data_IF_677786629279
#
_entry.id   IF_677786629279
#
_cell.length_a   1.000
_cell.length_b   1.000
_cell.length_c   1.000
_cell.angle_alpha   90.00
_cell.angle_beta   90.00
_cell.angle_gamma   90.00
#
_symmetry.space_group_name_H-M   'P 1'
#
loop_
_entity.id
_entity.type
_entity.pdbx_description
1 polymer ?
2 polymer ?
3 non-polymer ?
4 water ?
#
# COMPACT_ATOMS: atom_id res chain seq x y z
N UNK A 1 24.73 4.70 9.76
CA UNK A 1 25.54 3.70 10.45
C UNK A 1 24.71 2.49 10.92
N UNK A 2 23.59 2.73 11.66
CA UNK A 2 22.73 1.62 12.12
C UNK A 2 21.85 1.13 10.97
N UNK A 3 21.80 -0.20 10.79
CA UNK A 3 20.99 -0.87 9.76
C UNK A 3 20.41 -2.19 10.28
N UNK A 4 19.14 -2.44 10.01
CA UNK A 4 18.42 -3.66 10.38
C UNK A 4 17.94 -4.21 9.02
N UNK A 5 18.39 -5.40 8.64
CA UNK A 5 18.08 -5.97 7.33
C UNK A 5 17.32 -7.27 7.47
N UNK A 6 16.06 -7.30 6.95
CA UNK A 6 15.20 -8.48 6.94
C UNK A 6 15.65 -9.36 5.75
N UNK A 7 15.53 -10.67 5.90
CA UNK A 7 15.81 -11.66 4.85
C UNK A 7 15.03 -12.91 5.15
N UNK A 8 14.76 -13.69 4.11
CA UNK A 8 13.98 -14.90 4.22
C UNK A 8 13.11 -15.12 3.00
N UNK A 9 12.32 -16.22 2.97
CA UNK A 9 11.46 -16.48 1.81
C UNK A 9 10.30 -15.50 1.65
N UNK A 10 10.01 -15.17 0.39
CA UNK A 10 8.89 -14.30 0.03
C UNK A 10 7.57 -15.04 -0.10
N UNK A 11 7.62 -16.39 -0.21
CA UNK A 11 6.43 -17.25 -0.39
C UNK A 11 6.41 -18.35 0.65
N UNK A 12 5.25 -18.58 1.26
CA UNK A 12 5.07 -19.66 2.24
C UNK A 12 3.72 -20.34 1.94
N UNK A 13 3.69 -21.69 1.98
CA UNK A 13 2.46 -22.45 1.72
C UNK A 13 1.61 -22.47 2.98
N UNK A 14 0.27 -22.42 2.88
CA UNK A 14 -0.56 -22.50 4.10
C UNK A 14 -0.25 -23.76 4.92
N UNK A 15 -0.31 -23.63 6.26
CA UNK A 15 -0.01 -24.65 7.28
C UNK A 15 1.50 -24.85 7.54
N UNK A 16 2.36 -24.35 6.62
CA UNK A 16 3.83 -24.41 6.76
C UNK A 16 4.28 -23.25 7.67
N UNK A 17 5.58 -23.12 7.97
CA UNK A 17 6.00 -22.03 8.86
C UNK A 17 6.91 -20.99 8.19
N UNK A 18 6.73 -19.72 8.57
CA UNK A 18 7.56 -18.66 8.03
C UNK A 18 8.72 -18.38 8.97
N UNK A 19 9.91 -18.23 8.40
CA UNK A 19 11.13 -17.97 9.12
C UNK A 19 11.83 -16.75 8.52
N UNK A 20 12.10 -15.74 9.35
CA UNK A 20 12.80 -14.56 8.87
C UNK A 20 13.99 -14.24 9.74
N UNK A 21 14.98 -13.60 9.14
CA UNK A 21 16.22 -13.21 9.78
C UNK A 21 16.35 -11.70 9.78
N UNK A 22 16.75 -11.14 10.93
CA UNK A 22 17.10 -9.73 10.99
C UNK A 22 18.60 -9.66 11.23
N UNK A 23 19.34 -9.13 10.25
CA UNK A 23 20.78 -8.94 10.34
C UNK A 23 21.00 -7.49 10.76
N UNK A 24 21.61 -7.32 11.96
CA UNK A 24 21.89 -6.00 12.53
C UNK A 24 23.37 -5.58 12.34
N UNK A 25 23.59 -4.33 11.91
CA UNK A 25 24.89 -3.67 11.75
C UNK A 25 24.80 -2.27 12.37
N UNK A 26 25.93 -1.79 12.91
CA UNK A 26 26.02 -0.47 13.51
C UNK A 26 26.13 -0.51 15.01
N UNK A 27 25.57 -1.56 15.61
CA UNK A 27 25.60 -1.82 17.04
C UNK A 27 25.16 -3.22 17.31
N UNK A 28 25.40 -3.68 18.54
CA UNK A 28 25.11 -5.03 18.98
C UNK A 28 23.65 -5.24 19.44
N UNK A 29 23.07 -6.45 19.17
CA UNK A 29 21.71 -6.84 19.62
C UNK A 29 21.66 -7.05 21.14
N UNK A 30 22.81 -6.90 21.74
CA UNK A 30 23.14 -7.05 23.15
C UNK A 30 22.96 -5.67 23.85
N UNK A 31 22.71 -4.60 23.05
CA UNK A 31 22.46 -3.23 23.55
C UNK A 31 21.02 -3.11 23.96
N UNK A 32 20.69 -2.40 25.04
CA UNK A 32 19.28 -2.23 25.39
C UNK A 32 18.45 -1.44 24.32
N UNK A 33 17.11 -1.66 24.24
CA UNK A 33 16.35 -2.55 25.12
C UNK A 33 15.73 -3.72 24.39
N UNK A 34 14.91 -3.45 23.36
CA UNK A 34 14.16 -4.49 22.65
C UNK A 34 14.46 -4.56 21.20
N UNK A 35 14.32 -5.77 20.63
CA UNK A 35 14.57 -6.11 19.23
C UNK A 35 13.28 -6.74 18.74
N UNK A 36 12.45 -5.94 18.00
CA UNK A 36 11.09 -6.28 17.57
C UNK A 36 10.89 -6.88 16.21
N UNK A 37 9.76 -7.56 16.07
CA UNK A 37 9.25 -8.01 14.79
C UNK A 37 7.87 -7.33 14.67
N UNK A 38 7.65 -6.63 13.57
CA UNK A 38 6.43 -5.87 13.27
C UNK A 38 5.92 -6.34 11.90
N UNK A 39 4.60 -6.28 11.68
CA UNK A 39 4.07 -6.56 10.36
C UNK A 39 3.01 -5.56 9.99
N UNK A 40 2.94 -5.25 8.71
CA UNK A 40 1.94 -4.36 8.16
C UNK A 40 1.16 -5.14 7.09
N UNK A 41 -0.14 -5.39 7.36
CA UNK A 41 -1.03 -6.14 6.44
C UNK A 41 -1.29 -5.40 5.12
N UNK A 42 -1.74 -6.07 4.02
CA UNK A 42 -1.95 -5.33 2.73
C UNK A 42 -2.78 -4.05 2.87
N UNK A 43 -2.20 -2.95 2.39
CA UNK A 43 -2.73 -1.60 2.57
C UNK A 43 -3.24 -1.47 3.99
N UNK A 44 -2.36 -1.60 5.02
CA UNK A 44 -3.01 -1.64 6.30
C UNK A 44 -2.28 -1.25 7.57
N UNK A 45 -2.90 -1.80 8.58
CA UNK A 45 -2.66 -1.68 9.96
C UNK A 45 -1.39 -2.40 10.32
N UNK A 46 -0.77 -1.88 11.34
CA UNK A 46 0.47 -2.37 11.83
C UNK A 46 0.23 -3.20 13.07
N UNK A 47 0.97 -4.29 13.18
CA UNK A 47 0.89 -5.15 14.35
C UNK A 47 2.28 -5.45 14.90
N UNK A 48 2.47 -5.25 16.20
CA UNK A 48 3.70 -5.58 16.87
C UNK A 48 3.58 -7.06 17.21
N UNK A 49 4.44 -7.89 16.63
CA UNK A 49 4.37 -9.34 16.84
C UNK A 49 4.99 -9.78 18.15
N UNK A 50 6.13 -9.21 18.45
CA UNK A 50 6.84 -9.47 19.69
C UNK A 50 8.24 -8.89 19.69
N UNK A 51 8.96 -9.13 20.76
CA UNK A 51 10.36 -8.74 20.87
C UNK A 51 11.19 -9.71 21.70
N UNK A 52 12.52 -9.68 21.49
CA UNK A 52 13.52 -10.36 22.30
C UNK A 52 14.32 -9.21 22.93
N UNK A 53 14.55 -9.26 24.26
CA UNK A 53 15.28 -8.17 24.89
C UNK A 53 16.79 -8.30 24.66
N UNK A 54 17.55 -7.26 25.06
CA UNK A 54 19.01 -7.28 25.00
C UNK A 54 19.59 -8.41 25.84
N UNK A 55 18.81 -8.97 26.80
CA UNK A 55 19.23 -10.06 27.69
C UNK A 55 18.68 -11.41 27.25
N UNK A 56 17.93 -11.43 26.16
CA UNK A 56 17.40 -12.65 25.59
C UNK A 56 16.03 -13.10 26.06
N UNK A 57 15.34 -12.30 26.89
CA UNK A 57 13.99 -12.71 27.28
C UNK A 57 12.94 -12.17 26.26
N UNK A 58 11.96 -13.03 25.89
CA UNK A 58 10.92 -12.72 24.91
C UNK A 58 9.60 -12.21 25.52
N UNK A 59 8.91 -11.34 24.75
CA UNK A 59 7.58 -10.77 25.04
C UNK A 59 6.80 -10.80 23.73
N UNK A 60 5.69 -11.55 23.71
CA UNK A 60 4.87 -11.76 22.51
C UNK A 60 3.50 -11.13 22.56
N UNK A 61 2.91 -10.90 21.38
CA UNK A 61 1.54 -10.47 21.23
C UNK A 61 0.72 -11.71 21.71
N UNK A 62 -0.09 -11.61 22.79
CA UNK A 62 -0.79 -12.82 23.31
C UNK A 62 -1.49 -13.72 22.28
N UNK A 63 -2.10 -13.14 21.22
CA UNK A 63 -2.80 -13.84 20.15
C UNK A 63 -1.89 -14.71 19.28
N UNK A 64 -0.60 -14.36 19.22
CA UNK A 64 0.40 -15.03 18.39
C UNK A 64 1.20 -16.05 19.18
N UNK A 65 1.21 -15.91 20.53
CA UNK A 65 1.89 -16.79 21.49
C UNK A 65 1.20 -18.17 21.37
N UNK A 66 1.94 -19.17 20.82
CA UNK A 66 1.56 -20.58 20.53
C UNK A 66 2.02 -20.91 19.13
N UNK A 67 2.07 -19.89 18.27
CA UNK A 67 2.53 -19.98 16.88
C UNK A 67 3.90 -19.28 16.71
N UNK A 68 4.21 -18.31 17.61
CA UNK A 68 5.40 -17.45 17.49
C UNK A 68 6.57 -17.83 18.40
N UNK A 69 7.77 -17.71 17.80
CA UNK A 69 9.06 -17.91 18.45
C UNK A 69 10.06 -16.85 17.94
N UNK A 70 10.60 -16.04 18.86
CA UNK A 70 11.65 -15.08 18.53
C UNK A 70 12.91 -15.55 19.22
N UNK A 71 13.96 -15.79 18.43
CA UNK A 71 15.27 -16.21 18.92
C UNK A 71 16.35 -15.22 18.43
N UNK A 72 17.60 -15.37 18.92
CA UNK A 72 18.72 -14.51 18.56
C UNK A 72 20.05 -15.26 18.48
N UNK A 73 20.99 -14.70 17.71
CA UNK A 73 22.37 -15.19 17.60
C UNK A 73 23.26 -13.97 17.77
N UNK A 74 23.64 -13.78 19.02
CA UNK A 74 24.45 -12.73 19.57
C UNK A 74 25.80 -12.60 18.83
N UNK A 75 26.45 -13.73 18.48
CA UNK A 75 27.74 -13.63 17.80
C UNK A 75 27.62 -13.28 16.32
N UNK A 76 26.48 -13.59 15.69
CA UNK A 76 26.22 -13.22 14.29
C UNK A 76 25.53 -11.86 14.20
N UNK A 77 25.09 -11.30 15.37
CA UNK A 77 24.33 -10.04 15.50
C UNK A 77 23.06 -10.10 14.65
N UNK A 78 22.28 -11.18 14.85
CA UNK A 78 21.03 -11.47 14.16
C UNK A 78 19.95 -11.94 15.14
N UNK A 79 18.68 -11.66 14.82
CA UNK A 79 17.56 -12.18 15.58
C UNK A 79 16.55 -12.72 14.59
N UNK A 80 15.76 -13.71 15.02
CA UNK A 80 14.94 -14.50 14.14
C UNK A 80 13.50 -14.58 14.48
N UNK A 81 12.66 -14.71 13.45
CA UNK A 81 11.23 -14.85 13.62
C UNK A 81 10.77 -16.18 13.08
N UNK A 82 10.03 -16.90 13.90
CA UNK A 82 9.35 -18.11 13.45
C UNK A 82 7.87 -18.03 13.77
N UNK A 83 7.04 -18.20 12.73
CA UNK A 83 5.56 -18.20 12.82
C UNK A 83 5.08 -19.48 12.13
N UNK A 84 4.51 -20.42 12.94
CA UNK A 84 4.19 -21.80 12.58
C UNK A 84 3.02 -22.05 11.59
N UNK A 85 1.84 -22.53 12.03
CA UNK A 85 0.68 -22.87 11.20
C UNK A 85 0.10 -21.62 10.47
N UNK A 86 0.78 -21.18 9.39
CA UNK A 86 0.39 -19.96 8.69
C UNK A 86 -0.86 -20.12 7.82
N UNK A 87 -1.65 -19.04 7.80
CA UNK A 87 -2.91 -18.86 7.07
C UNK A 87 -2.66 -17.80 6.00
N UNK A 88 -3.58 -17.66 5.05
CA UNK A 88 -3.54 -16.64 4.01
C UNK A 88 -3.50 -15.23 4.67
N UNK A 89 -4.10 -15.10 5.88
CA UNK A 89 -4.15 -13.92 6.73
C UNK A 89 -2.79 -13.51 7.36
N UNK A 90 -1.70 -14.25 7.03
CA UNK A 90 -0.35 -13.93 7.49
C UNK A 90 0.41 -13.19 6.40
N UNK A 91 -0.21 -13.03 5.21
CA UNK A 91 0.35 -12.23 4.11
C UNK A 91 0.50 -10.78 4.65
N UNK A 92 1.75 -10.29 4.70
CA UNK A 92 2.08 -8.97 5.25
C UNK A 92 3.47 -8.61 4.87
N UNK A 93 3.82 -7.34 5.09
CA UNK A 93 5.17 -6.84 4.94
C UNK A 93 5.74 -6.94 6.36
N UNK A 94 6.81 -7.71 6.51
CA UNK A 94 7.43 -7.96 7.81
C UNK A 94 8.69 -7.14 7.97
N UNK A 95 8.79 -6.40 9.09
CA UNK A 95 9.92 -5.52 9.42
C UNK A 95 10.49 -5.91 10.76
N UNK A 96 11.78 -5.66 10.96
CA UNK A 96 12.39 -5.80 12.27
C UNK A 96 12.79 -4.40 12.71
N UNK A 97 12.73 -4.16 14.01
CA UNK A 97 13.06 -2.86 14.56
C UNK A 97 13.75 -2.98 15.91
N UNK A 98 14.23 -1.87 16.44
CA UNK A 98 14.86 -1.86 17.76
C UNK A 98 14.26 -0.73 18.58
N UNK A 99 14.29 -0.85 19.90
CA UNK A 99 13.86 0.21 20.80
C UNK A 99 14.82 0.34 21.98
N UNK A 100 15.08 1.58 22.37
CA UNK A 100 15.88 1.90 23.53
C UNK A 100 15.77 3.35 23.89
N UNK A 101 16.64 3.79 24.80
CA UNK A 101 16.70 5.16 25.29
C UNK A 101 17.01 6.17 24.18
N UNK A 102 17.55 5.73 23.05
CA UNK A 102 17.88 6.57 21.88
C UNK A 102 16.67 6.72 20.96
N UNK A 103 15.66 5.88 21.16
CA UNK A 103 14.49 5.87 20.29
C UNK A 103 14.34 4.54 19.58
N UNK A 104 14.18 4.54 18.26
CA UNK A 104 13.97 3.30 17.51
C UNK A 104 14.53 3.39 16.11
N UNK A 105 15.02 2.26 15.60
CA UNK A 105 15.55 2.05 14.26
C UNK A 105 14.73 0.96 13.62
N UNK A 106 14.40 1.11 12.34
CA UNK A 106 13.57 0.17 11.58
C UNK A 106 14.21 -0.30 10.31
N UNK A 107 14.05 -1.59 10.01
CA UNK A 107 14.47 -2.13 8.73
C UNK A 107 13.48 -1.75 7.63
N UNK A 108 13.80 -2.05 6.39
CA UNK A 108 13.04 -1.71 5.19
C UNK A 108 11.73 -2.51 4.99
N UNK A 109 11.70 -3.74 5.46
CA UNK A 109 10.51 -4.56 5.34
C UNK A 109 10.39 -5.35 4.05
N UNK A 110 9.99 -6.63 4.18
CA UNK A 110 9.82 -7.52 3.04
C UNK A 110 8.43 -8.14 3.02
N UNK A 111 7.81 -8.24 1.84
CA UNK A 111 6.49 -8.86 1.72
C UNK A 111 6.59 -10.36 1.76
N UNK A 112 5.84 -10.99 2.67
CA UNK A 112 5.79 -12.44 2.77
C UNK A 112 4.36 -12.80 2.35
N UNK A 113 4.23 -13.53 1.26
CA UNK A 113 2.93 -13.96 0.75
C UNK A 113 2.63 -15.39 1.18
N UNK A 114 1.49 -15.59 1.84
CA UNK A 114 1.05 -16.92 2.21
C UNK A 114 -0.09 -17.31 1.26
N UNK A 115 0.20 -18.24 0.34
CA UNK A 115 -0.74 -18.72 -0.66
C UNK A 115 -0.42 -20.14 -1.13
N UNK A 116 -1.46 -20.87 -1.55
CA UNK A 116 -1.35 -22.22 -2.10
C UNK A 116 -1.03 -22.11 -3.60
N UNK A 117 -1.21 -20.91 -4.18
CA UNK A 117 -0.96 -20.61 -5.58
C UNK A 117 0.49 -20.84 -5.95
N UNK A 118 0.73 -21.16 -7.22
CA UNK A 118 2.06 -21.41 -7.77
C UNK A 118 2.46 -20.22 -8.63
N UNK A 119 3.78 -19.99 -8.79
CA UNK A 119 4.32 -18.87 -9.58
C UNK A 119 3.83 -18.92 -11.03
N UNK A 120 3.13 -17.85 -11.46
CA UNK A 120 2.53 -17.69 -12.80
C UNK A 120 2.91 -16.34 -13.41
N UNK A 121 3.47 -16.28 -14.63
CA UNK A 121 3.69 -14.96 -15.25
C UNK A 121 2.35 -14.27 -15.66
N UNK A 122 2.32 -12.94 -15.83
CA UNK A 122 1.05 -12.31 -16.22
C UNK A 122 0.80 -12.37 -17.73
N UNK A 123 -0.46 -12.17 -18.11
CA UNK A 123 -0.83 -12.03 -19.52
C UNK A 123 -1.00 -10.52 -19.66
N UNK A 124 -0.28 -9.93 -20.59
CA UNK A 124 -0.26 -8.49 -20.81
C UNK A 124 -1.06 -8.18 -22.07
N UNK A 125 -2.10 -7.33 -21.94
CA UNK A 125 -2.95 -6.97 -23.07
C UNK A 125 -2.94 -5.48 -23.36
N UNK A 126 -2.84 -5.09 -24.64
CA UNK A 126 -2.87 -3.66 -24.99
C UNK A 126 -4.29 -3.10 -24.92
N UNK A 127 -4.42 -1.83 -24.51
CA UNK A 127 -5.73 -1.18 -24.42
C UNK A 127 -5.74 0.08 -25.25
N UNK A 128 -6.24 -0.06 -26.47
CA UNK A 128 -6.40 0.99 -27.45
C UNK A 128 -7.87 1.41 -27.42
N UNK A 129 -8.20 2.69 -27.68
CA UNK A 129 -9.63 3.09 -27.68
C UNK A 129 -10.48 2.35 -28.73
N UNK A 130 -11.80 2.41 -28.57
CA UNK A 130 -12.76 1.76 -29.47
C UNK A 130 -12.83 2.41 -30.84
N UNK A 137 -7.95 16.23 -27.90
CA UNK A 137 -6.62 16.83 -27.70
C UNK A 137 -5.63 15.89 -27.00
N UNK A 138 -6.13 15.11 -26.00
CA UNK A 138 -5.31 14.11 -25.29
C UNK A 138 -5.87 12.71 -25.57
N UNK A 139 -5.03 11.66 -25.47
CA UNK A 139 -5.47 10.29 -25.66
C UNK A 139 -4.95 9.40 -24.52
N UNK A 140 -5.87 8.61 -23.91
CA UNK A 140 -5.55 7.66 -22.85
C UNK A 140 -5.48 6.27 -23.44
N UNK A 141 -4.40 5.56 -23.12
CA UNK A 141 -4.15 4.21 -23.54
C UNK A 141 -3.89 3.43 -22.27
N UNK A 142 -3.93 2.12 -22.35
CA UNK A 142 -3.70 1.31 -21.18
C UNK A 142 -3.10 -0.05 -21.44
N UNK A 143 -2.83 -0.74 -20.35
CA UNK A 143 -2.24 -2.07 -20.34
C UNK A 143 -2.92 -2.84 -19.24
N UNK A 144 -3.39 -4.06 -19.55
CA UNK A 144 -4.01 -4.96 -18.58
C UNK A 144 -3.01 -6.10 -18.31
N UNK A 145 -2.62 -6.28 -17.04
CA UNK A 145 -1.59 -7.22 -16.58
C UNK A 145 -2.36 -8.20 -15.71
N UNK A 146 -2.74 -9.33 -16.31
CA UNK A 146 -3.66 -10.28 -15.73
C UNK A 146 -3.08 -11.64 -15.34
N UNK A 147 -3.55 -12.14 -14.20
CA UNK A 147 -3.28 -13.46 -13.65
C UNK A 147 -1.85 -13.83 -13.35
N UNK A 148 -1.17 -13.00 -12.55
CA UNK A 148 0.18 -13.28 -12.12
C UNK A 148 0.23 -13.62 -10.65
N UNK A 149 1.31 -14.30 -10.26
CA UNK A 149 1.60 -14.70 -8.90
C UNK A 149 3.09 -14.95 -8.75
N UNK A 150 3.74 -14.43 -7.69
CA UNK A 150 3.19 -13.55 -6.64
C UNK A 150 3.36 -12.07 -7.02
N UNK A 151 3.05 -11.16 -6.09
CA UNK A 151 3.32 -9.73 -6.28
C UNK A 151 4.84 -9.58 -6.05
N UNK A 152 5.56 -8.70 -6.78
CA UNK A 152 5.08 -7.64 -7.68
C UNK A 152 5.41 -7.76 -9.16
N UNK A 153 4.86 -6.81 -9.94
CA UNK A 153 5.16 -6.56 -11.35
C UNK A 153 5.60 -5.09 -11.39
N UNK A 154 6.33 -4.68 -12.44
CA UNK A 154 6.69 -3.27 -12.59
C UNK A 154 6.22 -2.86 -13.97
N UNK A 155 5.61 -1.68 -14.08
CA UNK A 155 5.09 -1.22 -15.36
C UNK A 155 5.76 0.09 -15.67
N UNK A 156 6.31 0.21 -16.88
CA UNK A 156 6.93 1.44 -17.37
C UNK A 156 6.36 1.69 -18.75
N UNK A 157 6.29 2.95 -19.16
CA UNK A 157 5.77 3.29 -20.48
C UNK A 157 6.87 3.99 -21.27
N UNK A 158 7.33 3.32 -22.36
CA UNK A 158 8.42 3.73 -23.24
C UNK A 158 9.72 3.90 -22.44
N UNK A 159 10.01 2.89 -21.59
CA UNK A 159 11.16 2.79 -20.70
C UNK A 159 11.31 3.99 -19.72
N UNK A 160 10.18 4.69 -19.46
CA UNK A 160 10.10 5.79 -18.50
C UNK A 160 9.89 7.19 -19.01
N UNK A 161 10.00 7.40 -20.33
CA UNK A 161 9.84 8.74 -20.91
C UNK A 161 8.41 9.28 -20.84
N UNK A 162 7.41 8.41 -20.58
CA UNK A 162 5.99 8.78 -20.51
C UNK A 162 5.42 8.89 -19.09
N UNK A 163 6.24 8.57 -18.06
CA UNK A 163 5.93 8.55 -16.61
C UNK A 163 5.05 9.70 -16.09
N UNK A 164 5.10 10.87 -16.75
CA UNK A 164 4.36 12.08 -16.38
C UNK A 164 2.83 11.88 -16.31
N UNK A 165 2.25 11.29 -17.35
CA UNK A 165 0.81 11.03 -17.46
C UNK A 165 0.39 9.59 -17.26
N UNK A 166 1.15 8.85 -16.41
CA UNK A 166 0.95 7.44 -16.08
C UNK A 166 0.25 7.22 -14.71
N UNK A 167 -0.68 6.25 -14.64
CA UNK A 167 -1.33 5.77 -13.41
C UNK A 167 -1.25 4.26 -13.44
N UNK A 168 -0.54 3.68 -12.48
CA UNK A 168 -0.38 2.24 -12.31
C UNK A 168 -1.18 1.92 -11.08
N UNK A 169 -2.26 1.21 -11.28
CA UNK A 169 -3.20 0.93 -10.19
C UNK A 169 -2.76 -0.23 -9.32
N UNK A 170 -3.07 -0.21 -8.00
CA UNK A 170 -2.70 -1.35 -7.14
C UNK A 170 -3.36 -2.66 -7.61
N UNK A 171 -2.63 -3.78 -7.44
CA UNK A 171 -3.11 -5.10 -7.83
C UNK A 171 -4.24 -5.58 -6.97
N UNK A 172 -5.20 -6.28 -7.57
CA UNK A 172 -6.29 -6.90 -6.83
C UNK A 172 -6.13 -8.41 -6.93
N UNK A 173 -6.44 -9.11 -5.86
CA UNK A 173 -6.36 -10.56 -5.78
C UNK A 173 -7.74 -11.19 -6.06
N UNK A 174 -7.83 -11.97 -7.15
CA UNK A 174 -9.01 -12.73 -7.58
C UNK A 174 -8.56 -13.83 -8.57
N UNK A 175 -8.71 -15.12 -8.23
CA UNK A 175 -9.23 -15.64 -6.96
C UNK A 175 -8.01 -15.86 -6.06
N UNK A 176 -6.94 -16.44 -6.67
CA UNK A 176 -5.64 -16.64 -6.02
C UNK A 176 -4.56 -16.00 -6.88
N UNK A 177 -4.97 -15.24 -7.90
CA UNK A 177 -4.07 -14.55 -8.81
C UNK A 177 -4.29 -13.03 -8.78
N UNK A 178 -3.25 -12.27 -9.15
CA UNK A 178 -3.25 -10.83 -9.13
C UNK A 178 -3.50 -10.26 -10.50
N UNK A 179 -4.17 -9.11 -10.52
CA UNK A 179 -4.44 -8.38 -11.75
C UNK A 179 -4.26 -6.91 -11.50
N UNK A 180 -3.63 -6.21 -12.45
CA UNK A 180 -3.51 -4.78 -12.39
C UNK A 180 -3.65 -4.18 -13.77
N UNK A 181 -3.90 -2.89 -13.80
CA UNK A 181 -3.96 -2.16 -15.06
C UNK A 181 -3.08 -0.93 -14.91
N UNK A 182 -2.66 -0.36 -16.03
CA UNK A 182 -1.88 0.86 -16.04
C UNK A 182 -2.35 1.71 -17.19
N UNK A 183 -2.57 3.00 -16.93
CA UNK A 183 -2.94 3.94 -17.98
C UNK A 183 -1.81 4.96 -18.25
N UNK A 184 -1.85 5.53 -19.45
CA UNK A 184 -0.92 6.56 -19.91
C UNK A 184 -1.72 7.51 -20.77
N UNK A 185 -1.56 8.80 -20.53
CA UNK A 185 -2.24 9.76 -21.37
C UNK A 185 -1.14 10.62 -22.04
N UNK A 186 -1.25 10.77 -23.36
CA UNK A 186 -0.31 11.47 -24.23
C UNK A 186 -1.13 12.38 -25.15
N UNK A 187 -0.53 13.42 -25.78
CA UNK A 187 -1.31 14.24 -26.73
C UNK A 187 -1.67 13.44 -27.98
N UNK A 188 -2.81 13.77 -28.60
CA UNK A 188 -3.33 13.13 -29.82
C UNK A 188 -2.28 13.16 -30.95
N UNK A 189 -1.38 14.15 -30.91
CA UNK A 189 -0.28 14.36 -31.84
C UNK A 189 0.75 13.21 -31.78
N UNK A 190 0.99 12.68 -30.56
CA UNK A 190 1.95 11.62 -30.24
C UNK A 190 1.45 10.20 -30.59
N UNK A 191 0.13 9.99 -30.65
CA UNK A 191 -0.39 8.65 -30.92
C UNK A 191 -1.60 8.67 -31.85
N UNK A 192 -1.71 7.76 -32.86
CA UNK A 192 -0.82 6.60 -33.16
C UNK A 192 0.44 6.89 -33.98
N UNK A 193 0.70 8.19 -34.33
CA UNK A 193 1.87 8.65 -35.11
C UNK A 193 3.22 8.13 -34.60
N UNK A 194 3.43 8.14 -33.26
CA UNK A 194 4.64 7.66 -32.60
C UNK A 194 4.32 6.39 -31.79
N UNK A 195 5.36 5.62 -31.45
CA UNK A 195 5.26 4.37 -30.72
C UNK A 195 5.03 4.55 -29.22
N UNK A 196 3.94 3.94 -28.69
CA UNK A 196 3.62 3.89 -27.25
C UNK A 196 3.63 2.41 -26.90
N UNK A 197 4.56 2.04 -26.01
CA UNK A 197 4.77 0.68 -25.57
C UNK A 197 4.70 0.61 -24.06
N UNK A 198 4.11 -0.47 -23.57
CA UNK A 198 3.96 -0.78 -22.17
C UNK A 198 4.95 -1.91 -21.83
N UNK A 199 5.84 -1.67 -20.85
CA UNK A 199 6.90 -2.65 -20.49
C UNK A 199 6.61 -3.23 -19.12
N UNK A 200 6.33 -4.52 -19.08
CA UNK A 200 5.95 -5.21 -17.85
C UNK A 200 7.02 -6.25 -17.46
N UNK A 201 7.42 -6.25 -16.18
CA UNK A 201 8.40 -7.19 -15.65
C UNK A 201 7.84 -7.89 -14.41
N UNK A 202 7.97 -9.21 -14.38
CA UNK A 202 7.53 -10.01 -13.24
C UNK A 202 8.77 -10.81 -12.79
N UNK A 203 9.61 -10.21 -11.90
CA UNK A 203 10.87 -10.87 -11.50
C UNK A 203 10.77 -12.32 -11.04
N UNK A 204 9.76 -12.66 -10.21
CA UNK A 204 9.52 -14.00 -9.66
C UNK A 204 9.45 -15.12 -10.70
N UNK A 205 8.91 -14.83 -11.89
CA UNK A 205 8.79 -15.80 -12.98
C UNK A 205 9.75 -15.45 -14.12
N UNK A 206 10.68 -14.52 -13.85
CA UNK A 206 11.74 -14.04 -14.76
C UNK A 206 11.22 -13.58 -16.13
N UNK A 207 10.06 -12.87 -16.15
CA UNK A 207 9.47 -12.36 -17.39
C UNK A 207 9.66 -10.87 -17.57
N UNK A 208 9.82 -10.45 -18.83
CA UNK A 208 9.92 -9.06 -19.26
C UNK A 208 9.23 -8.98 -20.63
N UNK A 209 7.98 -8.47 -20.64
CA UNK A 209 7.14 -8.34 -21.84
C UNK A 209 6.97 -6.88 -22.24
N UNK A 210 7.02 -6.61 -23.55
CA UNK A 210 6.84 -5.28 -24.11
C UNK A 210 5.66 -5.33 -25.08
N UNK A 211 4.51 -4.74 -24.69
CA UNK A 211 3.30 -4.72 -25.52
C UNK A 211 3.05 -3.33 -26.08
N UNK A 212 3.03 -3.22 -27.41
CA UNK A 212 2.83 -1.97 -28.14
C UNK A 212 1.32 -1.69 -28.27
N UNK A 213 0.93 -0.42 -28.23
CA UNK A 213 -0.49 -0.07 -28.34
C UNK A 213 -0.78 0.25 -29.80
N UNK A 214 -1.54 -0.63 -30.45
CA UNK A 214 -1.89 -0.53 -31.86
C UNK A 214 -3.36 -0.15 -31.98
N UNK A 215 -3.74 0.86 -32.80
CA UNK A 215 -5.17 1.22 -32.92
C UNK A 215 -6.03 0.14 -33.61
N UNK A 216 -7.37 0.37 -33.67
CA UNK A 216 -8.38 -0.47 -34.33
C UNK A 216 -8.13 -2.02 -34.21
N UNK B 1 -6.83 -5.10 25.84
CA UNK B 1 -5.82 -4.45 25.00
C UNK B 1 -6.04 -2.93 24.98
N UNK B 2 -4.95 -2.16 24.92
CA UNK B 2 -5.04 -0.69 24.82
C UNK B 2 -5.38 -0.37 23.36
N UNK B 3 -6.47 0.36 23.16
CA UNK B 3 -6.91 0.78 21.84
C UNK B 3 -6.50 2.24 21.69
N UNK B 4 -5.92 2.57 20.54
CA UNK B 4 -5.49 3.94 20.25
C UNK B 4 -6.35 4.54 19.16
N UNK B 5 -7.05 5.62 19.51
CA UNK B 5 -7.94 6.33 18.61
C UNK B 5 -7.28 7.57 18.08
N UNK B 6 -7.02 7.58 16.77
CA UNK B 6 -6.42 8.76 16.14
C UNK B 6 -7.49 9.68 15.59
N UNK B 7 -7.37 10.99 15.88
CA UNK B 7 -8.32 12.00 15.44
C UNK B 7 -7.61 13.17 14.76
N UNK B 8 -7.90 13.45 13.46
CA UNK B 8 -8.76 12.67 12.55
C UNK B 8 -7.98 11.55 11.84
N UNK B 9 -8.65 10.80 10.97
CA UNK B 9 -8.00 9.75 10.17
C UNK B 9 -7.46 10.31 8.88
N UNK B 10 -8.04 11.43 8.43
CA UNK B 10 -7.68 12.16 7.22
C UNK B 10 -7.51 13.61 7.61
N UNK B 11 -6.30 14.17 7.42
CA UNK B 11 -6.01 15.56 7.75
C UNK B 11 -5.66 16.32 6.47
N UNK B 12 -6.65 16.97 5.81
CA UNK B 12 -6.31 17.76 4.62
C UNK B 12 -5.63 19.06 5.05
N UNK B 13 -4.50 19.41 4.42
CA UNK B 13 -3.69 20.59 4.74
C UNK B 13 -3.20 21.30 3.51
N UNK B 14 -2.79 22.53 3.71
CA UNK B 14 -2.11 23.35 2.74
C UNK B 14 -0.65 23.45 3.24
N UNK B 15 0.31 23.57 2.33
CA UNK B 15 1.72 23.73 2.74
C UNK B 15 1.80 25.00 3.61
N UNK B 16 2.58 24.95 4.66
CA UNK B 16 2.70 26.10 5.56
C UNK B 16 1.74 26.09 6.74
N UNK B 17 0.70 25.27 6.67
CA UNK B 17 -0.28 25.15 7.75
C UNK B 17 0.30 24.49 8.95
N UNK B 18 -0.29 24.81 10.07
CA UNK B 18 -0.11 24.26 11.40
C UNK B 18 -1.06 23.04 11.38
N UNK B 19 -0.59 21.90 11.86
CA UNK B 19 -1.39 20.68 11.85
C UNK B 19 -1.30 20.05 13.21
N UNK B 20 -2.36 19.37 13.63
CA UNK B 20 -2.44 18.71 14.93
C UNK B 20 -3.13 17.36 14.78
N UNK B 21 -2.55 16.33 15.38
CA UNK B 21 -3.11 14.97 15.37
C UNK B 21 -3.25 14.55 16.82
N UNK B 22 -4.44 14.04 17.17
CA UNK B 22 -4.74 13.53 18.51
C UNK B 22 -4.69 12.00 18.56
N UNK B 23 -4.21 11.48 19.69
CA UNK B 23 -4.12 10.06 19.98
C UNK B 23 -4.77 9.84 21.36
N UNK B 24 -5.94 9.18 21.34
CA UNK B 24 -6.70 8.90 22.55
C UNK B 24 -6.59 7.45 22.92
N UNK B 25 -6.09 7.22 24.11
CA UNK B 25 -5.86 5.91 24.70
C UNK B 25 -7.14 5.39 25.41
N UNK B 26 -7.50 4.10 25.23
CA UNK B 26 -8.70 3.51 25.88
C UNK B 26 -8.55 3.37 27.39
N UNK B 27 -7.31 3.45 27.89
CA UNK B 27 -6.94 3.37 29.30
C UNK B 27 -5.59 4.06 29.48
N UNK B 28 -5.16 4.27 30.74
CA UNK B 28 -3.88 4.87 31.08
C UNK B 28 -2.72 4.11 30.45
N UNK B 29 -1.70 4.83 30.00
CA UNK B 29 -0.53 4.21 29.40
C UNK B 29 0.73 4.61 30.19
N UNK B 30 0.60 4.69 31.52
CA UNK B 30 1.71 4.94 32.42
C UNK B 30 2.19 3.54 32.82
N UNK B 31 3.44 3.17 32.48
CA UNK B 31 4.01 1.88 32.83
C UNK B 31 4.38 1.90 34.34
N UNK B 32 4.54 0.71 34.97
CA UNK B 32 4.85 0.53 36.39
C UNK B 32 6.08 1.30 36.92
N UNK B 33 6.92 1.86 36.02
CA UNK B 33 8.12 2.65 36.36
C UNK B 33 7.84 4.17 36.26
N UNK B 34 6.59 4.52 36.00
CA UNK B 34 6.16 5.91 35.85
C UNK B 34 6.38 6.52 34.49
N UNK B 35 6.92 5.75 33.52
CA UNK B 35 7.16 6.25 32.17
C UNK B 35 5.99 5.97 31.25
N UNK B 36 5.74 6.88 30.30
CA UNK B 36 4.70 6.74 29.27
C UNK B 36 5.39 6.50 27.94
N UNK B 37 5.29 5.29 27.41
CA UNK B 37 5.91 4.89 26.16
C UNK B 37 4.96 5.13 24.97
N UNK B 38 4.67 6.41 24.74
CA UNK B 38 3.84 6.89 23.65
C UNK B 38 4.78 7.44 22.55
N UNK B 39 4.65 6.87 21.35
CA UNK B 39 5.48 7.17 20.19
C UNK B 39 4.70 7.60 18.96
N UNK B 40 5.33 8.45 18.12
CA UNK B 40 4.76 8.89 16.85
C UNK B 40 5.70 8.49 15.74
N UNK B 41 5.12 7.93 14.67
CA UNK B 41 5.79 7.47 13.46
C UNK B 41 5.21 8.12 12.23
N UNK B 42 6.07 8.34 11.23
CA UNK B 42 5.71 8.85 9.92
C UNK B 42 6.11 7.80 8.88
N UNK B 43 5.13 7.36 8.09
CA UNK B 43 5.37 6.43 7.00
C UNK B 43 5.08 7.12 5.66
N UNK B 44 6.12 7.27 4.85
CA UNK B 44 6.02 7.82 3.49
C UNK B 44 5.75 6.61 2.55
N UNK B 45 5.16 6.78 1.34
CA UNK B 45 4.84 5.59 0.52
C UNK B 45 6.06 4.79 0.04
N UNK B 46 5.97 3.47 0.21
CA UNK B 46 7.02 2.53 -0.14
C UNK B 46 7.98 2.27 1.00
N UNK B 47 8.22 3.32 1.81
CA UNK B 47 9.11 3.29 2.95
C UNK B 47 8.44 2.61 4.13
N UNK B 48 9.27 2.24 5.09
CA UNK B 48 8.94 1.69 6.39
C UNK B 48 8.54 2.89 7.35
N UNK B 49 7.75 2.67 8.45
CA UNK B 49 7.45 3.81 9.34
C UNK B 49 8.70 4.28 10.10
N UNK B 50 8.92 5.57 10.17
CA UNK B 50 10.09 6.13 10.85
C UNK B 50 9.68 6.90 12.09
N UNK B 51 10.44 6.72 13.17
CA UNK B 51 10.17 7.38 14.45
C UNK B 51 10.37 8.89 14.42
N UNK B 52 9.39 9.61 14.99
CA UNK B 52 9.46 11.06 15.13
C UNK B 52 9.69 11.40 16.61
N UNK B 53 8.78 10.92 17.46
CA UNK B 53 8.72 11.22 18.88
C UNK B 53 8.57 9.92 19.65
N UNK B 54 9.24 9.80 20.79
CA UNK B 54 9.12 8.65 21.68
C UNK B 54 9.02 9.19 23.12
N UNK B 55 8.53 8.38 24.06
CA UNK B 55 8.30 8.80 25.46
C UNK B 55 7.52 10.14 25.52
N UNK B 56 6.44 10.25 24.69
CA UNK B 56 5.50 11.38 24.58
C UNK B 56 6.08 12.58 23.86
N UNK B 57 7.24 13.07 24.31
CA UNK B 57 7.81 14.34 23.82
C UNK B 57 9.28 14.31 23.37
N UNK B 58 9.99 13.17 23.45
CA UNK B 58 11.39 13.18 22.99
C UNK B 58 11.44 13.01 21.49
N UNK B 59 12.07 13.98 20.84
CA UNK B 59 12.29 14.00 19.41
C UNK B 59 13.40 13.00 19.11
N UNK B 60 13.19 12.15 18.09
CA UNK B 60 14.20 11.20 17.68
C UNK B 60 15.35 11.94 16.92
N UNK B 61 16.48 11.27 16.68
CA UNK B 61 17.62 11.78 15.92
C UNK B 61 17.19 12.23 14.51
N UNK B 62 17.59 13.44 14.13
CA UNK B 62 17.32 13.98 12.80
C UNK B 62 15.93 14.54 12.58
N UNK B 63 15.10 14.56 13.63
CA UNK B 63 13.72 15.04 13.55
C UNK B 63 13.71 16.55 13.77
N UNK B 64 13.13 17.34 12.81
CA UNK B 64 13.06 18.81 12.99
C UNK B 64 12.23 19.28 14.17
N UNK B 65 12.47 20.51 14.62
CA UNK B 65 11.82 21.14 15.77
C UNK B 65 10.34 21.48 15.56
N UNK B 66 9.89 21.51 14.29
CA UNK B 66 8.48 21.79 13.94
C UNK B 66 7.54 20.65 14.41
N UNK B 67 8.10 19.48 14.69
CA UNK B 67 7.40 18.30 15.21
C UNK B 67 7.57 18.29 16.71
N UNK B 68 6.46 18.30 17.44
CA UNK B 68 6.48 18.22 18.89
C UNK B 68 5.34 17.36 19.41
N UNK B 69 5.60 16.62 20.47
CA UNK B 69 4.62 15.74 21.10
C UNK B 69 4.33 16.17 22.52
N UNK B 70 3.08 16.01 22.94
CA UNK B 70 2.67 16.37 24.31
C UNK B 70 1.51 15.46 24.70
N UNK B 71 1.08 15.57 25.96
CA UNK B 71 -0.05 14.82 26.46
C UNK B 71 0.19 14.09 27.76
N UNK B 72 -0.91 13.59 28.34
CA UNK B 72 -0.90 12.84 29.59
C UNK B 72 -2.17 12.04 29.72
N UNK B 73 -2.09 10.99 30.53
CA UNK B 73 -3.20 10.09 30.81
C UNK B 73 -3.67 9.33 29.60
N UNK B 74 -4.74 9.84 28.97
CA UNK B 74 -5.35 9.23 27.79
C UNK B 74 -5.33 10.13 26.55
N UNK B 75 -4.85 11.38 26.65
CA UNK B 75 -4.84 12.26 25.48
C UNK B 75 -3.44 12.74 25.12
N UNK B 76 -3.00 12.34 23.92
CA UNK B 76 -1.68 12.69 23.40
C UNK B 76 -1.82 13.42 22.09
N UNK B 77 -0.94 14.39 21.84
CA UNK B 77 -1.02 15.19 20.62
C UNK B 77 0.31 15.34 19.90
N UNK B 78 0.29 15.20 18.58
CA UNK B 78 1.46 15.51 17.74
C UNK B 78 1.10 16.82 17.05
N UNK B 79 2.00 17.81 17.12
CA UNK B 79 1.81 19.10 16.47
C UNK B 79 2.91 19.28 15.44
N UNK B 80 2.54 19.83 14.28
CA UNK B 80 3.43 20.18 13.18
C UNK B 80 3.20 21.69 12.99
N UNK B 81 4.16 22.49 13.48
CA UNK B 81 4.03 23.96 13.46
C UNK B 81 3.99 24.55 12.05
N UNK B 82 4.61 23.86 11.08
CA UNK B 82 4.64 24.31 9.70
C UNK B 82 4.73 23.07 8.83
N UNK B 83 3.67 22.75 8.07
CA UNK B 83 3.67 21.58 7.20
C UNK B 83 4.52 21.86 5.96
N UNK B 84 5.53 21.01 5.75
CA UNK B 84 6.42 21.06 4.60
C UNK B 84 6.12 19.90 3.67
N UNK B 85 6.50 20.05 2.40
CA UNK B 85 6.23 19.07 1.33
C UNK B 85 6.68 17.63 1.69
N UNK B 86 7.76 17.53 2.49
CA UNK B 86 8.38 16.28 2.93
C UNK B 86 7.65 15.63 4.10
N UNK B 87 6.75 16.36 4.76
CA UNK B 87 5.99 15.88 5.91
C UNK B 87 4.75 15.06 5.57
N UNK B 88 4.38 15.01 4.28
CA UNK B 88 3.22 14.28 3.81
C UNK B 88 3.40 12.77 3.87
N UNK B 89 2.35 12.11 4.36
CA UNK B 89 2.32 10.67 4.51
C UNK B 89 1.33 10.29 5.59
N UNK B 90 1.52 9.09 6.14
CA UNK B 90 0.66 8.53 7.21
C UNK B 90 1.38 8.59 8.56
N UNK B 91 0.72 9.20 9.55
CA UNK B 91 1.21 9.32 10.92
C UNK B 91 0.55 8.31 11.83
N UNK B 92 1.34 7.57 12.61
CA UNK B 92 0.83 6.57 13.56
C UNK B 92 1.25 6.89 14.96
N UNK B 93 0.36 6.66 15.93
CA UNK B 93 0.77 6.72 17.32
C UNK B 93 0.89 5.26 17.77
N UNK B 94 1.72 5.03 18.77
CA UNK B 94 2.02 3.70 19.24
C UNK B 94 2.26 3.75 20.73
N UNK B 95 1.81 2.72 21.45
CA UNK B 95 2.04 2.66 22.88
C UNK B 95 2.82 1.38 23.20
N UNK B 96 3.86 1.53 24.03
CA UNK B 96 4.68 0.40 24.47
C UNK B 96 4.60 0.15 25.96
N UNK B 97 3.63 0.77 26.65
CA UNK B 97 3.44 0.65 28.10
C UNK B 97 2.76 -0.64 28.58
N UNK B 98 1.85 -1.22 27.79
CA UNK B 98 1.15 -2.46 28.16
C UNK B 98 1.18 -3.45 27.02
N UNK B 99 1.20 -4.74 27.33
CA UNK B 99 1.22 -5.83 26.35
C UNK B 99 -0.25 -6.17 25.98
N UNK B 100 -0.61 -6.34 24.69
CA UNK B 100 0.26 -6.19 23.50
C UNK B 100 0.57 -4.72 23.21
N UNK B 101 1.77 -4.45 22.68
CA UNK B 101 2.18 -3.11 22.27
C UNK B 101 1.27 -2.81 21.04
N UNK B 102 0.65 -1.62 20.98
CA UNK B 102 -0.36 -1.34 19.93
C UNK B 102 -0.17 -0.03 19.19
N UNK B 103 -0.69 0.04 17.93
CA UNK B 103 -0.67 1.22 17.07
C UNK B 103 -2.08 1.74 16.84
N UNK B 104 -2.18 3.01 16.50
CA UNK B 104 -3.40 3.64 16.05
C UNK B 104 -3.64 3.24 14.61
N UNK B 105 -4.78 3.64 14.03
CA UNK B 105 -5.12 3.26 12.66
C UNK B 105 -4.35 4.01 11.57
N UNK B 106 -3.69 5.10 11.94
CA UNK B 106 -2.96 5.94 11.00
C UNK B 106 -3.76 7.17 10.57
N UNK B 107 -3.09 8.31 10.48
CA UNK B 107 -3.69 9.58 10.04
C UNK B 107 -3.01 9.97 8.73
N UNK B 108 -3.81 10.09 7.68
CA UNK B 108 -3.29 10.50 6.39
C UNK B 108 -3.20 12.04 6.33
N UNK B 109 -1.96 12.59 6.28
CA UNK B 109 -1.72 14.03 6.15
C UNK B 109 -1.66 14.24 4.65
N UNK B 110 -2.74 14.81 4.08
CA UNK B 110 -2.95 15.01 2.64
C UNK B 110 -3.08 16.47 2.21
N UNK B 111 -2.66 16.79 0.99
CA UNK B 111 -2.71 18.13 0.43
C UNK B 111 -4.12 18.50 -0.07
N UNK B 112 -4.60 19.68 0.32
CA UNK B 112 -5.89 20.23 -0.14
C UNK B 112 -5.65 20.78 -1.55
N UNK B 113 -6.70 20.90 -2.36
CA UNK B 113 -6.69 21.48 -3.69
C UNK B 113 -8.16 21.68 -4.09
N UNK B 114 -8.43 22.30 -5.25
CA UNK B 114 -9.81 22.50 -5.70
C UNK B 114 -10.35 21.21 -6.28
N UNK B 115 -11.69 21.07 -6.29
CA UNK B 115 -12.39 19.92 -6.84
C UNK B 115 -12.07 19.73 -8.29
N UNK B 116 -11.89 18.48 -8.69
CA UNK B 116 -11.58 18.13 -10.07
C UNK B 116 -12.45 16.94 -10.48
N UNK B 117 -13.07 17.05 -11.66
CA UNK B 117 -13.91 16.00 -12.22
C UNK B 117 -12.98 14.98 -12.88
N UNK B 118 -13.30 13.66 -12.84
CA UNK B 118 -12.39 12.69 -13.51
C UNK B 118 -12.47 12.74 -15.04
N UNK B 119 -11.48 12.12 -15.68
CA UNK B 119 -11.42 11.93 -17.12
C UNK B 119 -11.73 10.45 -17.26
N UNK B 120 -12.80 10.15 -17.96
CA UNK B 120 -13.28 8.79 -18.12
C UNK B 120 -12.86 8.22 -19.48
N UNK B 121 -12.23 7.04 -19.46
CA UNK B 121 -11.79 6.33 -20.67
C UNK B 121 -12.25 4.90 -20.57
N UNK B 122 -12.95 4.39 -21.61
CA UNK B 122 -13.47 3.02 -21.69
C UNK B 122 -12.75 2.20 -22.79
N UNK B 123 -12.42 0.95 -22.49
CA UNK B 123 -11.70 0.09 -23.41
C UNK B 123 -12.40 -1.24 -23.61
N UNK B 124 -12.75 -1.56 -24.87
CA UNK B 124 -13.33 -2.87 -25.19
C UNK B 124 -12.27 -3.96 -24.96
N UNK B 125 -12.60 -5.26 -24.80
CA UNK B 125 -11.53 -6.26 -24.63
C UNK B 125 -10.63 -6.34 -25.85
N UNK B 126 -9.34 -6.68 -25.64
CA UNK B 126 -8.35 -6.80 -26.71
C UNK B 126 -8.57 -8.08 -27.49
N UNK B 127 -8.21 -8.04 -28.77
CA UNK B 127 -8.30 -9.20 -29.66
C UNK B 127 -7.45 -10.35 -29.11
N UNK B 128 -6.30 -10.01 -28.50
CA UNK B 128 -5.40 -10.97 -27.90
C UNK B 128 -6.08 -11.73 -26.78
N UNK B 129 -6.80 -11.02 -25.88
CA UNK B 129 -7.51 -11.68 -24.77
C UNK B 129 -8.68 -12.55 -25.28
N UNK B 130 -9.46 -12.03 -26.27
CA UNK B 130 -10.61 -12.76 -26.85
C UNK B 130 -10.19 -14.15 -27.36
N UNK B 131 -9.00 -14.24 -27.99
CA UNK B 131 -8.43 -15.49 -28.53
C UNK B 131 -8.24 -16.55 -27.42
N UNK B 132 -8.03 -16.10 -26.15
CA UNK B 132 -7.87 -16.99 -25.00
C UNK B 132 -9.21 -17.35 -24.34
N UNK B 133 -10.30 -16.76 -24.84
CA UNK B 133 -11.64 -17.00 -24.30
C UNK B 133 -12.02 -16.08 -23.15
N UNK B 134 -11.26 -14.99 -23.01
CA UNK B 134 -11.47 -13.99 -21.96
C UNK B 134 -11.83 -12.65 -22.55
N UNK B 135 -12.56 -11.83 -21.79
CA UNK B 135 -12.96 -10.50 -22.25
C UNK B 135 -13.12 -9.56 -21.08
N UNK B 136 -12.08 -8.78 -20.80
CA UNK B 136 -12.12 -7.84 -19.69
C UNK B 136 -12.40 -6.47 -20.25
N UNK B 137 -13.39 -5.77 -19.72
CA UNK B 137 -13.71 -4.42 -20.17
C UNK B 137 -13.14 -3.55 -19.05
N UNK B 138 -12.28 -2.60 -19.44
CA UNK B 138 -11.53 -1.72 -18.55
C UNK B 138 -11.98 -0.28 -18.71
N UNK B 139 -12.09 0.42 -17.58
CA UNK B 139 -12.43 1.83 -17.52
C UNK B 139 -11.53 2.59 -16.53
N UNK B 140 -11.07 3.79 -16.92
CA UNK B 140 -10.26 4.63 -16.03
C UNK B 140 -11.01 5.91 -15.74
N UNK B 141 -11.00 6.29 -14.46
CA UNK B 141 -11.57 7.52 -13.94
C UNK B 141 -10.34 8.21 -13.34
N UNK B 142 -9.70 9.02 -14.18
CA UNK B 142 -8.43 9.64 -13.85
C UNK B 142 -8.47 11.07 -13.43
N UNK B 143 -7.58 11.39 -12.47
CA UNK B 143 -7.29 12.74 -11.98
C UNK B 143 -8.48 13.51 -11.44
N UNK B 144 -9.11 12.97 -10.40
CA UNK B 144 -10.24 13.68 -9.78
C UNK B 144 -9.88 14.06 -8.34
N UNK B 145 -10.67 14.92 -7.75
CA UNK B 145 -10.47 15.35 -6.37
C UNK B 145 -11.78 15.90 -5.82
N UNK B 146 -12.19 15.62 -4.54
CA UNK B 146 -11.57 14.69 -3.57
C UNK B 146 -11.96 13.22 -3.88
N UNK B 147 -11.96 12.30 -2.89
CA UNK B 147 -12.24 10.89 -3.21
C UNK B 147 -13.73 10.52 -3.60
N UNK B 148 -14.68 11.48 -3.44
CA UNK B 148 -16.14 11.50 -3.66
C UNK B 148 -16.71 11.07 -5.03
N UNK B 149 -15.95 10.33 -5.80
CA UNK B 149 -16.36 9.87 -7.12
C UNK B 149 -16.47 8.35 -7.12
N UNK B 150 -17.48 7.81 -7.82
CA UNK B 150 -17.62 6.34 -7.94
C UNK B 150 -17.77 5.89 -9.40
N UNK B 151 -17.71 4.58 -9.63
CA UNK B 151 -17.97 3.98 -10.94
C UNK B 151 -19.35 3.37 -10.93
N UNK B 152 -19.96 3.36 -12.12
CA UNK B 152 -21.21 2.65 -12.38
C UNK B 152 -21.12 2.05 -13.80
N UNK B 153 -21.36 0.75 -13.89
CA UNK B 153 -21.39 0.05 -15.17
C UNK B 153 -22.86 -0.20 -15.52
N UNK B 154 -23.22 -0.01 -16.78
CA UNK B 154 -24.55 -0.29 -17.34
C UNK B 154 -24.30 -1.12 -18.59
N UNK B 155 -24.93 -2.30 -18.65
CA UNK B 155 -24.81 -3.16 -19.82
C UNK B 155 -26.19 -3.23 -20.43
N UNK B 156 -26.38 -2.63 -21.62
CA UNK B 156 -27.66 -2.59 -22.33
C UNK B 156 -28.80 -2.17 -21.41
N UNK B 157 -28.59 -1.07 -20.70
CA UNK B 157 -29.56 -0.43 -19.83
C UNK B 157 -29.73 -1.00 -18.44
N UNK B 158 -28.89 -1.96 -18.06
CA UNK B 158 -29.01 -2.59 -16.76
C UNK B 158 -27.71 -2.48 -15.97
N UNK B 159 -27.79 -1.96 -14.72
CA UNK B 159 -26.64 -1.79 -13.84
C UNK B 159 -25.93 -3.11 -13.56
N UNK B 160 -24.61 -3.11 -13.70
CA UNK B 160 -23.78 -4.29 -13.50
C UNK B 160 -22.88 -4.09 -12.28
N UNK B 161 -22.85 -5.09 -11.39
CA UNK B 161 -22.09 -5.05 -10.16
C UNK B 161 -21.20 -6.30 -10.00
N UNK B 162 -21.73 -7.46 -10.36
CA UNK B 162 -20.99 -8.73 -10.28
C UNK B 162 -19.87 -8.73 -11.31
N UNK B 163 -18.70 -9.24 -10.91
CA UNK B 163 -17.53 -9.34 -11.77
C UNK B 163 -16.78 -8.05 -11.99
N UNK B 164 -17.05 -7.02 -11.17
CA UNK B 164 -16.40 -5.73 -11.26
C UNK B 164 -15.29 -5.63 -10.19
N UNK B 165 -14.07 -5.39 -10.65
CA UNK B 165 -12.88 -5.22 -9.80
C UNK B 165 -12.37 -3.78 -9.88
N UNK B 166 -12.39 -3.09 -8.73
CA UNK B 166 -11.95 -1.70 -8.57
C UNK B 166 -10.67 -1.51 -7.77
N UNK B 167 -9.81 -0.57 -8.20
CA UNK B 167 -8.64 -0.16 -7.46
C UNK B 167 -8.38 1.32 -7.63
N UNK B 168 -8.07 1.96 -6.51
CA UNK B 168 -7.81 3.37 -6.35
C UNK B 168 -6.32 3.64 -6.13
N UNK B 169 -5.78 4.69 -6.78
CA UNK B 169 -4.39 5.04 -6.53
C UNK B 169 -4.34 5.92 -5.26
N UNK B 170 -3.13 6.15 -4.73
CA UNK B 170 -2.88 7.07 -3.61
C UNK B 170 -2.99 8.49 -4.21
N UNK B 171 -2.88 9.53 -3.38
CA UNK B 171 -2.85 10.91 -3.89
C UNK B 171 -1.63 11.07 -4.84
N UNK B 172 -1.86 11.56 -6.06
CA UNK B 172 -0.82 11.75 -7.06
C UNK B 172 0.08 12.93 -6.69
N UNK B 173 1.40 12.72 -6.75
CA UNK B 173 2.36 13.76 -6.36
C UNK B 173 2.44 14.85 -7.41
N UNK B 174 2.03 14.56 -8.66
CA UNK B 174 2.01 15.55 -9.74
C UNK B 174 1.07 16.72 -9.44
N UNK B 175 -0.20 16.44 -9.12
CA UNK B 175 -1.26 17.46 -8.98
C UNK B 175 -2.24 17.27 -7.81
N UNK B 176 -1.93 16.35 -6.88
CA UNK B 176 -2.73 16.04 -5.68
C UNK B 176 -4.12 15.40 -5.98
N UNK B 177 -4.28 14.80 -7.18
CA UNK B 177 -5.53 14.14 -7.56
C UNK B 177 -5.48 12.63 -7.25
N UNK B 178 -6.65 11.97 -7.34
CA UNK B 178 -6.83 10.52 -7.18
C UNK B 178 -7.28 9.96 -8.51
N UNK B 179 -7.04 8.69 -8.72
CA UNK B 179 -7.47 7.97 -9.94
C UNK B 179 -7.99 6.59 -9.55
N UNK B 180 -8.88 6.01 -10.36
CA UNK B 180 -9.37 4.68 -10.10
C UNK B 180 -9.53 3.90 -11.41
N UNK B 181 -9.35 2.60 -11.32
CA UNK B 181 -9.49 1.67 -12.46
C UNK B 181 -10.65 0.71 -12.17
N UNK B 182 -11.49 0.46 -13.17
CA UNK B 182 -12.60 -0.47 -13.00
C UNK B 182 -12.61 -1.45 -14.12
N UNK B 183 -12.51 -2.73 -13.76
CA UNK B 183 -12.47 -3.84 -14.70
C UNK B 183 -13.66 -4.75 -14.50
N UNK B 184 -14.43 -4.90 -15.56
CA UNK B 184 -15.54 -5.81 -15.65
C UNK B 184 -14.93 -7.09 -16.29
N UNK B 185 -14.86 -8.18 -15.52
CA UNK B 185 -14.25 -9.42 -15.98
C UNK B 185 -15.30 -10.38 -16.60
N UNK B 186 -15.27 -10.53 -17.91
CA UNK B 186 -16.22 -11.44 -18.56
C UNK B 186 -15.46 -12.48 -19.35
N UNK B 187 -16.15 -13.57 -19.75
CA UNK B 187 -15.58 -14.56 -20.69
C UNK B 187 -15.95 -13.98 -22.06
N UNK B 188 -15.32 -14.44 -23.17
CA UNK B 188 -15.62 -14.05 -24.56
C UNK B 188 -17.13 -14.23 -24.84
N UNK B 189 -17.70 -15.36 -24.39
CA UNK B 189 -19.10 -15.73 -24.55
C UNK B 189 -20.03 -14.81 -23.81
N UNK B 190 -19.68 -14.44 -22.56
CA UNK B 190 -20.48 -13.50 -21.77
C UNK B 190 -20.50 -12.13 -22.43
N UNK B 191 -19.35 -11.70 -22.96
CA UNK B 191 -19.18 -10.43 -23.65
C UNK B 191 -20.03 -10.35 -24.92
N UNK B 192 -20.21 -11.49 -25.59
CA UNK B 192 -20.97 -11.60 -26.82
C UNK B 192 -22.47 -11.57 -26.64
N UNK B 193 -22.97 -11.69 -25.41
CA UNK B 193 -24.39 -11.67 -25.08
C UNK B 193 -24.97 -10.26 -25.08
N UNK B 194 -24.09 -9.24 -25.03
CA UNK B 194 -24.43 -7.82 -24.86
C UNK B 194 -23.90 -6.91 -25.95
N UNK B 195 -24.47 -5.73 -26.09
CA UNK B 195 -24.03 -4.81 -27.12
C UNK B 195 -23.40 -3.53 -26.56
N UNK B 196 -24.16 -2.76 -25.79
CA UNK B 196 -23.76 -1.47 -25.27
C UNK B 196 -23.19 -1.59 -23.85
N UNK B 197 -21.94 -1.15 -23.71
CA UNK B 197 -21.16 -1.19 -22.46
C UNK B 197 -20.90 0.23 -22.05
N UNK B 198 -21.41 0.63 -20.87
CA UNK B 198 -21.32 1.99 -20.36
C UNK B 198 -20.59 2.04 -19.04
N UNK B 199 -19.64 2.97 -18.93
CA UNK B 199 -18.86 3.28 -17.74
C UNK B 199 -19.20 4.71 -17.35
N UNK B 200 -19.58 4.96 -16.09
CA UNK B 200 -19.91 6.31 -15.63
C UNK B 200 -19.16 6.66 -14.38
N UNK B 201 -18.78 7.95 -14.26
CA UNK B 201 -18.20 8.52 -13.05
C UNK B 201 -19.40 9.18 -12.36
N UNK B 202 -19.69 8.73 -11.14
CA UNK B 202 -20.83 9.19 -10.36
C UNK B 202 -20.40 10.00 -9.16
N UNK B 203 -21.29 10.84 -8.67
CA UNK B 203 -21.14 11.69 -7.50
C UNK B 203 -22.49 11.61 -6.73
N UNK B 204 -22.49 11.90 -5.40
CA UNK B 204 -23.70 11.95 -4.55
C UNK B 204 -24.76 12.83 -5.21
N UNK B 207 -26.55 12.48 -11.09
CA UNK B 207 -27.32 13.69 -11.42
C UNK B 207 -27.45 13.87 -13.00
N UNK B 208 -26.42 14.11 -13.92
CA UNK B 208 -25.04 14.64 -14.08
C UNK B 208 -23.81 13.65 -14.18
N UNK B 209 -23.89 12.32 -14.43
CA UNK B 209 -22.64 11.54 -14.50
C UNK B 209 -21.79 11.77 -15.76
N UNK B 210 -20.47 11.47 -15.67
CA UNK B 210 -19.58 11.55 -16.83
C UNK B 210 -19.61 10.14 -17.42
N UNK B 211 -20.23 10.02 -18.58
CA UNK B 211 -20.52 8.76 -19.26
C UNK B 211 -19.61 8.53 -20.43
N UNK B 212 -19.09 7.30 -20.54
CA UNK B 212 -18.35 6.76 -21.67
C UNK B 212 -18.93 5.39 -22.02
N UNK B 213 -19.11 5.14 -23.31
CA UNK B 213 -19.65 3.86 -23.77
C UNK B 213 -19.21 3.47 -25.15
N UNK B 214 -19.34 2.19 -25.45
CA UNK B 214 -19.09 1.65 -26.77
C UNK B 214 -20.13 0.57 -27.04
N UNK B 215 -20.29 0.20 -28.31
CA UNK B 215 -21.16 -0.89 -28.76
C UNK B 215 -20.29 -2.01 -29.35
N UNK B 216 -20.55 -3.27 -28.98
CA UNK B 216 -19.79 -4.43 -29.50
C UNK B 216 -20.03 -4.67 -31.01
X LIG C 1 8.65 0.92 22.05
X LIG C 1 8.95 0.21 20.96
X LIG C 1 8.98 0.84 19.71
X LIG C 1 9.23 -1.08 20.96
X LIG C 1 9.23 -1.69 22.15
X LIG C 1 9.50 -3.07 22.22
X LIG C 1 8.96 -1.05 23.33
X LIG C 1 9.01 -1.73 24.49
X LIG C 1 8.72 -1.05 25.59
X LIG C 1 8.42 0.29 25.50
X LIG C 1 8.39 0.99 24.35
X LIG C 1 8.65 0.31 23.23
X LIG C 1 8.75 -1.80 26.90
X LIG C 1 8.69 -0.88 28.04
X LIG C 1 7.62 -1.17 28.98
X LIG C 1 12.44 -0.22 29.89
X LIG C 1 12.33 -0.32 28.51
X LIG C 1 11.10 -0.52 27.94
X LIG C 1 9.95 -0.69 28.69
X LIG C 1 10.10 -0.59 30.07
X LIG C 1 11.32 -0.36 30.66
X LIG C 1 13.73 0.00 30.54
X LIG C 1 13.88 -0.41 31.69
X LIG C 1 14.65 0.72 29.79
X LIG C 1 16.08 0.85 30.04
X LIG C 1 16.97 -0.37 30.38
X LIG C 1 18.15 -0.27 29.90
X LIG C 1 16.50 -1.32 31.04
X LIG C 1 16.44 1.94 31.05
X LIG C 1 15.40 2.14 32.14
X LIG C 1 15.85 3.42 32.79
X LIG C 1 16.60 3.27 33.79
X LIG C 1 15.37 4.47 32.25
#
# INVERSE_FOLDING_TARGET
DVQLQESGPGLVKPSQSLSLTCTVTGFSITSPYAWNWIRQFPGNTLEWMGYISYRGSTTYHPSLKSRISITRDTSKNQFFLQLNSVTTEDTATYFCSSYGNYGAYSGQGTLVTVSAAKTTPPSVYPLAPGSAAQTNSMVTLGCLVKGYFPEPVTVTWNSGSLSSGVHTFPAVLQSDLYTLSSSVTVPSSTWPSETVTCNVAHPASSTKVDKKIVPR
DVLLTQIPLSLPVSLGDQASISCRSSQSIVHSNGNTYLEWYLQKPGQSPKLLIYKVSTRFSGVPDRFSGSGSGTDFTLKISRVEAEDLGVYYCFQGSHVPLTFGAGTQLELKRADAAPTVSIFPPSSEQLTSGGASVVCFLNNFYPKDINVKWKIDGSERQNGVLNSWTDQDSKDSTYSMSSTLTLTKDEYERHNSYTCEATHKTSTSPIVKSFNR
MT1 N1 C2 NA2 N3 C4 NA4 C4A N5 C6 C7 N8 C8A C9 N10 CM C11 C12 C13 C14 C15 C16 C O N CA CT O1 O2 CB CG CD OE1 OE2
#
